data_IF_857220604358
#
_entry.id   IF_857220604358
#
_cell.length_a   1.000
_cell.length_b   1.000
_cell.length_c   1.000
_cell.angle_alpha   90.00
_cell.angle_beta   90.00
_cell.angle_gamma   90.00
#
_symmetry.space_group_name_H-M   'P 1'
#
loop_
_entity.id
_entity.type
_entity.pdbx_description
1 polymer ?
#
# COMPACT_ATOMS: atom_id res chain seq x y z
N UNK A 1 6.68 25.35 -12.61
CA UNK A 1 5.63 25.16 -13.97
C UNK A 1 5.28 26.67 -14.23
N UNK A 2 4.84 27.86 -13.24
CA UNK A 2 5.00 29.39 -14.00
C UNK A 2 5.74 30.01 -14.17
N UNK A 3 7.44 29.61 -13.52
CA UNK A 3 8.43 30.03 -14.43
C UNK A 3 9.02 29.44 -15.70
N UNK A 4 8.70 28.39 -15.81
CA UNK A 4 8.60 27.61 -17.24
C UNK A 4 8.11 27.92 -18.41
N UNK A 5 6.83 28.35 -17.83
CA UNK A 5 5.68 28.91 -18.74
C UNK A 5 6.47 30.78 -19.46
N UNK A 6 6.76 31.27 -18.13
CA UNK A 6 7.44 32.42 -18.68
C UNK A 6 8.38 32.62 -19.60
N UNK A 7 9.49 31.28 -19.13
CA UNK A 7 10.61 31.36 -19.82
C UNK A 7 10.09 30.77 -21.72
N UNK A 8 9.47 30.17 -21.69
CA UNK A 8 9.34 29.55 -23.03
C UNK A 8 8.19 31.00 -23.79
N UNK A 9 7.15 31.38 -22.71
CA UNK A 9 6.89 33.11 -23.77
C UNK A 9 7.85 33.98 -23.88
N UNK A 10 8.74 34.20 -23.48
CA UNK A 10 9.32 35.19 -23.66
C UNK A 10 10.27 34.46 -24.47
N UNK A 11 11.22 33.12 -25.04
CA UNK A 11 11.52 32.67 -25.87
C UNK A 11 10.55 32.92 -27.04
N UNK A 12 9.37 32.73 -27.22
CA UNK A 12 8.40 32.27 -28.51
C UNK A 12 8.34 33.94 -28.30
N UNK A 13 7.88 34.81 -28.13
CA UNK A 13 8.05 36.39 -28.08
C UNK A 13 8.98 37.14 -28.41
N UNK A 14 10.48 36.51 -28.90
CA UNK A 14 11.82 36.87 -28.62
C UNK A 14 11.97 36.57 -30.40
N UNK A 15 11.37 35.15 -30.60
CA UNK A 15 11.19 34.68 -32.17
C UNK A 15 10.97 35.43 -33.50
N UNK A 16 9.81 36.24 -33.50
CA UNK A 16 9.45 37.19 -34.49
C UNK A 16 10.00 37.96 -34.73
N UNK A 17 10.55 38.63 -33.49
CA UNK A 17 11.85 40.14 -33.79
C UNK A 17 13.33 39.56 -33.87
N UNK A 18 13.34 38.19 -33.60
CA UNK A 18 14.70 37.86 -34.50
C UNK A 18 14.37 37.96 -36.36
N UNK A 19 13.34 37.17 -36.85
CA UNK A 19 13.20 36.93 -38.06
C UNK A 19 13.11 37.87 -39.05
N UNK A 20 12.67 39.26 -37.94
CA UNK A 20 12.52 40.63 -38.68
C UNK A 20 13.67 41.45 -38.92
N UNK A 21 15.20 41.16 -38.66
CA UNK A 21 15.95 41.41 -38.91
C UNK A 21 16.83 41.02 -40.18
N UNK A 22 16.28 39.62 -40.37
CA UNK A 22 17.17 38.91 -41.07
C UNK A 22 17.00 39.15 -42.68
N UNK A 23 16.67 40.26 -43.28
CA UNK A 23 16.12 40.58 -44.92
C UNK A 23 17.40 41.14 -45.37
N UNK A 24 19.00 41.68 -44.47
CA UNK A 24 19.81 41.55 -45.12
C UNK A 24 21.03 41.30 -44.52
N UNK A 25 21.38 40.36 -45.94
CA UNK A 25 22.86 40.01 -45.80
C UNK A 25 22.90 38.31 -45.58
N UNK A 26 24.76 38.08 -45.47
CA UNK A 26 25.03 36.85 -45.67
C UNK A 26 25.11 36.33 -43.94
N UNK A 27 24.57 37.37 -42.70
CA UNK A 27 24.31 37.05 -41.25
C UNK A 27 23.14 35.94 -41.04
N UNK A 28 22.09 36.32 -42.11
CA UNK A 28 21.20 34.80 -41.38
C UNK A 28 21.21 33.60 -41.67
N UNK A 29 22.50 32.89 -42.32
CA UNK A 29 23.10 31.78 -42.66
C UNK A 29 23.61 31.09 -40.98
N UNK A 30 24.29 32.37 -40.47
CA UNK A 30 25.15 32.21 -39.16
C UNK A 30 24.02 32.29 -37.99
N UNK A 31 22.70 32.11 -37.93
CA UNK A 31 22.26 32.93 -36.93
C UNK A 31 21.38 31.14 -37.32
N UNK A 32 20.75 30.99 -38.12
CA UNK A 32 20.36 30.03 -38.59
C UNK A 32 21.26 28.45 -37.52
N UNK A 33 22.42 28.49 -38.06
CA UNK A 33 23.45 27.21 -37.80
C UNK A 33 23.67 27.55 -36.18
N UNK A 34 23.51 28.91 -35.79
CA UNK A 34 23.78 28.66 -33.94
C UNK A 34 22.49 28.71 -33.42
N UNK A 35 21.15 29.10 -33.56
CA UNK A 35 20.09 28.83 -33.10
C UNK A 35 19.02 27.61 -33.17
N UNK A 36 19.20 26.55 -34.51
CA UNK A 36 18.77 25.56 -34.59
C UNK A 36 19.15 24.55 -33.18
N UNK A 37 20.63 24.52 -33.19
CA UNK A 37 21.19 23.15 -32.24
C UNK A 37 20.43 23.84 -30.52
N UNK A 38 20.72 25.48 -30.59
CA UNK A 38 20.34 25.70 -29.28
C UNK A 38 18.77 24.78 -28.94
N UNK A 39 18.01 25.20 -29.72
CA UNK A 39 16.80 24.92 -29.66
C UNK A 39 16.29 23.68 -29.58
N UNK A 40 17.14 22.82 -30.47
CA UNK A 40 17.37 21.23 -30.05
C UNK A 40 17.54 20.54 -28.62
N UNK A 41 18.51 21.63 -28.10
CA UNK A 41 19.07 21.49 -26.79
C UNK A 41 18.26 21.76 -25.66
N UNK A 42 17.36 22.32 -26.01
CA UNK A 42 16.41 23.19 -24.60
C UNK A 42 15.16 22.24 -25.06
N UNK A 43 14.88 21.87 -26.54
CA UNK A 43 13.73 21.08 -26.56
C UNK A 43 13.88 19.75 -26.15
N UNK A 44 15.17 18.73 -26.18
CA UNK A 44 15.54 17.61 -25.32
C UNK A 44 15.99 18.03 -23.68
N UNK A 45 16.32 19.03 -23.15
CA UNK A 45 16.42 19.29 -21.89
C UNK A 45 15.18 19.40 -21.60
N UNK A 46 13.79 20.13 -21.92
CA UNK A 46 12.40 20.07 -21.16
C UNK A 46 12.27 17.99 -21.54
N UNK A 47 12.23 17.73 -22.55
CA UNK A 47 11.85 16.73 -23.04
C UNK A 47 12.03 15.42 -21.75
N UNK A 48 13.46 15.65 -21.17
CA UNK A 48 14.30 15.23 -20.14
C UNK A 48 13.19 15.71 -18.85
N UNK A 49 13.55 16.69 -18.61
CA UNK A 49 13.19 17.11 -17.04
C UNK A 49 11.49 16.84 -17.99
N UNK A 50 10.32 16.59 -18.28
CA UNK A 50 9.06 15.94 -18.49
C UNK A 50 9.12 14.11 -18.24
N UNK A 51 10.12 13.99 -18.93
CA UNK A 51 10.26 12.43 -18.80
C UNK A 51 10.27 11.80 -16.92
N UNK A 52 11.84 12.25 -16.52
CA UNK A 52 12.10 12.32 -15.33
C UNK A 52 10.59 12.79 -13.97
N UNK A 53 10.00 13.78 -14.59
CA UNK A 53 9.06 14.00 -13.47
C UNK A 53 8.16 13.08 -13.59
N UNK A 54 7.70 12.30 -14.59
CA UNK A 54 6.29 11.32 -14.90
C UNK A 54 7.26 9.95 -14.15
N UNK A 55 8.39 9.74 -14.39
CA UNK A 55 8.96 8.39 -14.16
C UNK A 55 8.92 8.53 -12.50
N UNK A 56 9.49 9.53 -12.14
CA UNK A 56 9.58 10.00 -10.62
C UNK A 56 8.32 9.59 -9.93
N UNK A 57 7.35 9.96 -9.94
CA UNK A 57 6.10 9.93 -9.92
C UNK A 57 5.71 8.85 -9.93
N UNK A 58 5.47 7.73 -11.16
CA UNK A 58 5.29 6.54 -10.91
C UNK A 58 6.30 6.28 -10.11
N UNK A 59 7.16 6.00 -10.42
CA UNK A 59 8.40 5.20 -9.13
C UNK A 59 7.75 5.29 -7.82
N UNK A 60 7.53 6.50 -6.88
CA UNK A 60 7.43 6.74 -5.90
C UNK A 60 5.86 6.37 -4.99
N UNK A 61 4.89 6.28 -6.47
CA UNK A 61 3.48 5.26 -6.10
C UNK A 61 3.79 4.09 -5.86
N UNK A 62 4.82 3.46 -6.93
CA UNK A 62 5.06 2.16 -6.81
C UNK A 62 5.40 1.53 -5.48
N UNK A 63 6.34 2.81 -4.74
CA UNK A 63 7.29 2.20 -3.66
C UNK A 63 6.18 2.37 -2.50
N UNK A 64 5.39 3.36 -2.59
CA UNK A 64 4.33 3.69 -1.52
C UNK A 64 3.32 2.16 -1.40
N UNK A 65 2.93 1.40 -2.39
CA UNK A 65 2.07 0.30 -2.88
C UNK A 65 3.18 -0.97 -2.33
N UNK A 66 4.05 -1.12 -2.59
CA UNK A 66 5.12 -2.20 -2.10
C UNK A 66 5.17 -2.00 -0.22
N UNK A 67 5.53 -0.90 -0.02
CA UNK A 67 5.41 -0.76 1.81
C UNK A 67 3.64 -1.00 2.33
N UNK A 68 2.66 -0.67 1.49
CA UNK A 68 1.47 -0.95 2.41
C UNK A 68 1.35 -2.33 2.30
N UNK A 69 1.90 -2.61 1.09
CA UNK A 69 1.30 -4.63 0.53
C UNK A 69 2.84 -5.43 1.86
N UNK A 70 3.87 -4.83 1.66
CA UNK A 70 4.94 -5.54 2.67
C UNK A 70 4.81 -5.52 4.21
N UNK A 71 4.42 -4.12 4.43
CA UNK A 71 4.80 -3.70 6.28
C UNK A 71 3.20 -3.55 6.70
N UNK A 72 2.42 -3.69 6.01
CA UNK A 72 0.59 -4.24 6.88
C UNK A 72 0.44 -5.01 6.02
N UNK A 73 -0.57 -5.39 4.81
CA UNK A 73 -1.48 -6.30 3.99
C UNK A 73 -0.87 -7.48 4.33
N UNK A 74 -0.02 -7.77 3.57
CA UNK A 74 0.32 -9.28 3.21
C UNK A 74 0.88 -9.68 4.65
N UNK A 75 1.78 -9.33 5.82
CA UNK A 75 1.83 -10.12 6.87
C UNK A 75 0.97 -10.47 7.96
N UNK A 76 -0.48 -9.30 7.65
CA UNK A 76 -1.79 -9.42 8.54
C UNK A 76 -2.45 -10.47 7.86
N UNK A 77 -2.70 -10.59 6.26
CA UNK A 77 -3.31 -11.64 5.90
C UNK A 77 -2.82 -12.91 6.04
N UNK A 78 -1.33 -13.40 5.56
CA UNK A 78 -0.57 -14.62 5.90
C UNK A 78 -0.82 -15.49 7.45
N UNK A 79 -0.77 -14.09 8.34
CA UNK A 79 -1.17 -14.91 10.00
C UNK A 79 -2.66 -15.72 9.94
N UNK A 80 -3.39 -14.40 9.25
CA UNK A 80 -5.24 -15.09 9.18
C UNK A 80 -5.55 -16.29 8.42
N UNK A 81 -4.64 -16.37 7.39
CA UNK A 81 -4.52 -17.59 6.54
C UNK A 81 -4.48 -18.78 7.01
N UNK A 82 -3.10 -18.30 7.90
CA UNK A 82 -2.10 -19.72 8.90
C UNK A 82 -3.10 -19.95 9.83
N UNK A 83 -3.92 -19.03 10.90
CA UNK A 83 -5.11 -19.62 11.80
C UNK A 83 -6.18 -20.21 11.24
N UNK A 84 -6.65 -19.71 10.05
CA UNK A 84 -7.72 -20.80 9.44
C UNK A 84 -7.29 -21.73 9.20
N UNK A 85 -5.81 -22.24 8.66
CA UNK A 85 -5.35 -23.57 8.27
C UNK A 85 -5.52 -24.22 9.77
N UNK A 86 -4.42 -23.39 10.76
CA UNK A 86 -4.50 -24.40 11.96
C UNK A 86 -6.05 -24.57 12.48
N UNK A 87 -7.19 -23.92 12.29
CA UNK A 87 -8.58 -24.25 12.84
C UNK A 87 -9.24 -25.36 12.30
N UNK A 88 -9.35 -25.23 10.68
CA UNK A 88 -9.23 -26.52 9.91
C UNK A 88 -8.98 -27.86 10.19
N UNK A 89 -7.42 -27.94 10.14
CA UNK A 89 -6.87 -29.09 11.25
C UNK A 89 -7.12 -29.92 12.13
N UNK A 90 -7.49 -28.56 13.34
CA UNK A 90 -8.32 -28.84 14.78
C UNK A 90 -9.69 -29.48 14.52
N UNK A 91 -10.39 -28.96 13.69
CA UNK A 91 -11.92 -29.18 13.52
C UNK A 91 -12.00 -30.69 12.86
N UNK A 92 -11.00 -31.04 12.40
CA UNK A 92 -11.09 -31.71 10.91
C UNK A 92 -10.45 -33.23 11.67
N UNK A 93 -10.09 -33.23 13.12
CA UNK A 93 -9.55 -33.86 13.86
C UNK A 93 -10.59 -34.52 15.05
N UNK A 94 -12.03 -34.08 15.63
CA UNK A 94 -12.74 -33.43 16.41
C UNK A 94 -13.53 -34.79 16.81
N UNK A 95 -13.70 -35.74 15.50
CA UNK A 95 -15.00 -36.41 15.79
C UNK A 95 -14.80 -37.33 16.38
N UNK A 96 -13.22 -37.84 17.31
CA UNK A 96 -13.31 -38.68 18.48
C UNK A 96 -12.51 -38.28 19.57
N UNK A 97 -13.61 -38.08 20.74
CA UNK A 97 -13.23 -36.89 22.10
C UNK A 97 -12.17 -37.79 23.02
N UNK A 98 -10.55 -37.28 22.77
CA UNK A 98 -9.82 -37.98 23.63
C UNK A 98 -9.33 -37.08 24.21
N UNK A 99 -8.86 -37.07 25.69
CA UNK A 99 -8.06 -36.25 26.25
C UNK A 99 -7.00 -35.38 25.50
N UNK A 100 -5.86 -36.02 24.97
CA UNK A 100 -4.92 -35.47 24.00
C UNK A 100 -5.73 -34.59 23.09
N UNK A 101 -6.71 -34.22 22.62
CA UNK A 101 -7.02 -33.72 21.66
C UNK A 101 -7.55 -32.17 22.28
N UNK A 102 -8.16 -32.03 23.52
CA UNK A 102 -8.59 -31.21 24.39
C UNK A 102 -6.97 -30.45 24.72
N UNK A 103 -6.12 -31.37 25.18
CA UNK A 103 -4.74 -30.42 25.95
C UNK A 103 -4.14 -29.62 24.42
N UNK A 104 -4.31 -30.33 23.53
CA UNK A 104 -3.33 -30.03 21.78
C UNK A 104 -4.62 -28.59 21.81
N UNK A 105 -5.74 -28.97 21.34
CA UNK A 105 -6.59 -27.95 21.22
C UNK A 105 -5.77 -26.28 22.47
N UNK A 106 -6.35 -26.69 23.66
CA UNK A 106 -6.05 -25.56 24.56
C UNK A 106 -4.47 -25.08 24.11
N UNK A 107 -3.26 -25.67 24.31
CA UNK A 107 -1.64 -25.68 23.43
C UNK A 107 -2.03 -24.84 22.06
N UNK A 108 -3.19 -25.12 21.29
CA UNK A 108 -2.64 -24.13 19.69
C UNK A 108 -3.81 -23.05 19.96
N UNK A 109 -4.50 -22.72 20.61
CA UNK A 109 -5.51 -21.87 21.15
C UNK A 109 -4.62 -20.67 21.64
N UNK A 110 -3.98 -20.78 22.87
CA UNK A 110 -2.54 -20.13 23.38
C UNK A 110 -1.55 -20.03 22.91
N UNK A 111 -0.67 -20.87 22.47
CA UNK A 111 0.64 -21.03 22.14
C UNK A 111 0.50 -20.08 21.01
N UNK A 112 -0.33 -20.89 19.54
CA UNK A 112 -0.23 -20.64 18.04
C UNK A 112 -1.32 -19.20 17.69
N UNK A 113 -2.30 -19.36 18.59
CA UNK A 113 -3.69 -18.65 17.75
C UNK A 113 -3.56 -16.82 18.29
N UNK A 114 -3.72 -16.99 19.69
CA UNK A 114 -3.50 -16.01 20.29
C UNK A 114 -1.52 -14.84 19.86
N UNK A 115 -0.97 -16.05 20.03
CA UNK A 115 -0.06 -15.42 19.47
C UNK A 115 0.14 -14.47 18.05
N UNK A 116 -0.40 -15.26 17.06
CA UNK A 116 -0.91 -14.83 16.11
C UNK A 116 -1.35 -13.47 15.71
N UNK A 117 -2.66 -13.49 16.80
CA UNK A 117 -3.42 -12.52 17.03
C UNK A 117 -2.68 -11.18 17.38
N UNK A 118 -1.94 -10.89 18.36
CA UNK A 118 -0.95 -10.74 19.41
C UNK A 118 -0.14 -10.26 18.28
N UNK A 119 0.61 -10.53 17.14
CA UNK A 119 1.51 -10.16 16.26
C UNK A 119 0.41 -9.14 14.97
N UNK A 120 -0.84 -10.21 15.07
CA UNK A 120 -1.42 -8.69 13.87
C UNK A 120 -1.67 -7.47 14.67
N UNK A 121 -2.02 -7.42 15.96
CA UNK A 121 -2.72 -6.46 16.77
C UNK A 121 -0.85 -5.23 16.85
N UNK A 122 0.14 -6.33 16.58
CA UNK A 122 1.34 -5.47 16.84
C UNK A 122 2.13 -4.70 15.25
N UNK A 123 1.71 -5.54 14.44
CA UNK A 123 1.52 -4.77 12.80
C UNK A 123 0.83 -3.80 12.87
N UNK A 124 -0.87 -4.06 13.14
CA UNK A 124 -1.86 -2.94 12.56
C UNK A 124 -1.12 -1.35 13.48
N UNK A 125 -0.57 -2.01 15.05
CA UNK A 125 -0.51 -0.33 15.79
C UNK A 125 1.14 0.50 15.42
N UNK A 126 2.10 -0.55 14.66
CA UNK A 126 3.51 0.31 14.18
C UNK A 126 3.08 0.60 13.06
N UNK A 127 1.95 -0.28 12.02
CA UNK A 127 2.25 0.12 10.78
C UNK A 127 0.70 0.74 10.54
N UNK A 128 0.50 1.58 11.45
CA UNK A 128 -0.87 2.47 11.01
C UNK A 128 -0.77 3.31 10.26
N UNK A 129 0.08 4.08 10.24
CA UNK A 129 0.11 5.26 9.21
C UNK A 129 0.53 4.67 7.41
N UNK A 130 0.81 3.45 7.59
CA UNK A 130 0.97 3.25 6.26
C UNK A 130 -0.62 2.71 5.24
N UNK A 131 -1.37 2.58 6.14
CA UNK A 131 -2.42 1.95 5.85
C UNK A 131 -3.42 3.57 5.72
N UNK A 132 -4.25 3.78 4.56
CA UNK A 132 -5.54 4.79 4.04
C UNK A 132 -6.78 4.12 5.06
N UNK A 133 -6.71 4.75 6.36
CA UNK A 133 -7.92 4.01 7.12
C UNK A 133 -8.89 4.49 6.75
N UNK A 134 -9.74 3.68 5.60
CA UNK A 134 -11.56 4.83 5.76
C UNK A 134 -11.90 4.08 7.08
N UNK A 135 -13.46 4.54 6.97
CA UNK A 135 -13.85 4.48 8.19
C UNK A 135 -14.52 2.63 8.09
N UNK A 136 -14.59 2.04 7.02
CA UNK A 136 -14.99 0.47 7.05
C UNK A 136 -13.84 -0.06 8.06
N UNK A 137 -12.04 0.07 7.33
CA UNK A 137 -11.48 0.01 7.92
C UNK A 137 -11.01 -0.37 9.35
N UNK A 138 -10.94 1.18 9.64
CA UNK A 138 -11.12 1.29 10.89
C UNK A 138 -12.19 0.67 11.81
N UNK A 139 -13.46 0.92 11.69
CA UNK A 139 -14.57 0.12 12.52
C UNK A 139 -14.24 -1.34 12.75
N UNK A 140 -13.81 -2.36 11.74
CA UNK A 140 -13.30 -3.77 11.37
C UNK A 140 -12.03 -3.64 12.55
N UNK A 141 -11.13 -2.86 12.34
CA UNK A 141 -9.83 -2.86 13.63
C UNK A 141 -10.07 -2.86 14.67
N UNK A 142 -11.24 -1.47 15.12
CA UNK A 142 -11.49 -1.78 16.42
C UNK A 142 -11.77 -2.70 17.08
N UNK A 143 -13.11 -3.60 16.34
CA UNK A 143 -14.07 -4.48 16.74
C UNK A 143 -13.25 -5.66 16.73
N UNK A 144 -12.15 -5.93 15.84
CA UNK A 144 -11.00 -6.95 16.36
C UNK A 144 -9.83 -6.70 17.68
N UNK A 145 -9.32 -5.28 17.35
CA UNK A 145 -8.43 -5.18 18.63
C UNK A 145 -9.71 -5.73 19.75
N UNK A 146 -10.69 -4.95 20.15
CA UNK A 146 -11.83 -5.57 21.28
C UNK A 146 -12.37 -6.80 21.49
N UNK A 147 -11.97 -7.94 20.45
CA UNK A 147 -12.08 -8.77 20.02
C UNK A 147 -11.36 -9.88 20.71
N UNK A 148 -9.47 -9.20 20.41
CA UNK A 148 -8.73 -10.10 20.95
C UNK A 148 -8.22 -10.29 22.34
N UNK A 149 -8.45 -8.54 22.45
CA UNK A 149 -8.10 -7.74 24.08
C UNK A 149 -9.08 -9.21 25.26
N UNK A 150 -10.38 -9.03 24.37
CA UNK A 150 -11.42 -10.05 25.57
C UNK A 150 -11.30 -11.68 25.33
N UNK A 151 -10.67 -12.13 24.28
CA UNK A 151 -10.38 -13.34 24.23
C UNK A 151 -9.14 -13.66 24.85
N UNK A 152 -8.24 -12.51 25.07
CA UNK A 152 -7.09 -12.37 26.13
C UNK A 152 -7.58 -12.78 27.59
N UNK A 153 -8.11 -11.89 27.95
CA UNK A 153 -8.87 -12.32 29.36
C UNK A 153 -9.73 -13.61 29.32
N UNK A 154 -9.82 -13.46 28.26
CA UNK A 154 -10.56 -15.09 29.00
C UNK A 154 -9.78 -16.08 28.81
N UNK A 155 -8.93 -16.05 27.85
CA UNK A 155 -8.31 -17.37 28.26
C UNK A 155 -6.99 -17.38 29.91
N UNK A 156 -6.94 -16.18 30.06
CA UNK A 156 -5.94 -16.05 31.16
C UNK A 156 -6.59 -16.71 32.36
N UNK A 157 -8.48 -16.01 32.47
CA UNK A 157 -8.86 -16.54 33.86
C UNK A 157 -9.40 -17.76 33.90
N UNK A 158 -8.69 -18.40 32.39
CA UNK A 158 -9.70 -19.66 32.60
C UNK A 158 -11.08 -20.24 32.36
N UNK A 159 -12.04 -18.91 32.28
CA UNK A 159 -13.49 -18.52 32.40
C UNK A 159 -13.82 -19.59 30.62
N UNK A 160 -14.64 -20.10 31.10
CA UNK A 160 -15.24 -21.39 29.88
C UNK A 160 -16.41 -20.75 29.24
N UNK A 161 -15.95 -19.39 28.58
CA UNK A 161 -16.56 -18.23 27.66
C UNK A 161 -15.89 -18.31 26.05
N UNK A 162 -16.88 -17.09 25.54
CA UNK A 162 -16.41 -17.12 24.49
C UNK A 162 -16.63 -15.02 24.35
N UNK A 163 -15.97 -14.69 23.11
CA UNK A 163 -15.83 -12.73 23.40
C UNK A 163 -17.58 -12.70 23.00
N UNK A 164 -17.79 -13.27 21.79
CA UNK A 164 -18.96 -13.22 21.46
C UNK A 164 -20.15 -12.86 22.49
N UNK A 165 -19.76 -13.73 23.80
CA UNK A 165 -21.00 -14.08 24.43
C UNK A 165 -21.40 -12.82 25.63
N UNK A 166 -19.51 -12.08 25.85
CA UNK A 166 -19.62 -10.86 26.33
C UNK A 166 -19.53 -9.19 25.94
N UNK A 167 -19.81 -9.31 24.48
CA UNK A 167 -20.25 -8.24 23.39
C UNK A 167 -18.79 -7.82 22.59
N UNK A 168 -18.10 -8.82 22.77
CA UNK A 168 -17.04 -8.52 21.81
C UNK A 168 -16.87 -9.86 20.87
N UNK A 169 -17.89 -9.95 20.02
CA UNK A 169 -17.63 -11.00 18.89
C UNK A 169 -16.59 -10.50 17.68
N UNK A 170 -16.31 -12.00 17.28
CA UNK A 170 -15.17 -11.08 16.30
C UNK A 170 -15.61 -10.32 15.09
N UNK A 171 -15.21 -9.26 14.67
CA UNK A 171 -15.25 -8.96 12.87
C UNK A 171 -15.47 -9.95 12.41
N UNK A 172 -16.50 -11.03 11.94
CA UNK A 172 -16.87 -11.33 10.71
C UNK A 172 -16.61 -11.27 9.50
N UNK A 173 -16.35 -9.85 8.87
CA UNK A 173 -16.27 -9.34 7.44
C UNK A 173 -14.58 -8.88 7.73
N UNK A 174 -13.68 -8.68 8.31
CA UNK A 174 -12.14 -8.64 9.06
C UNK A 174 -11.39 -9.03 7.80
N UNK A 175 -11.45 -10.87 7.95
CA UNK A 175 -10.53 -11.88 7.38
C UNK A 175 -10.88 -11.48 5.46
N UNK A 176 -12.34 -11.01 5.06
CA UNK A 176 -12.47 -10.85 3.53
C UNK A 176 -11.69 -9.41 2.95
N UNK A 177 -12.37 -8.64 4.37
CA UNK A 177 -11.47 -7.32 3.97
C UNK A 177 -10.31 -6.82 3.54
N UNK A 178 -9.66 -7.92 4.59
CA UNK A 178 -8.03 -7.78 4.34
C UNK A 178 -7.67 -8.53 3.26
N UNK A 179 -7.74 -9.38 3.10
CA UNK A 179 -8.35 -10.54 1.56
C UNK A 179 -8.35 -9.65 0.34
N UNK A 180 -9.44 -8.88 0.20
CA UNK A 180 -9.67 -7.97 -0.88
C UNK A 180 -9.01 -7.11 -1.15
N UNK A 181 -8.45 -6.23 -0.16
CA UNK A 181 -7.62 -4.84 0.04
C UNK A 181 -6.36 -5.06 -0.46
N UNK A 182 -6.14 -6.44 -0.04
CA UNK A 182 -4.57 -6.76 -0.10
C UNK A 182 -4.59 -6.99 -1.93
N UNK A 183 -5.57 -8.28 -2.49
CA UNK A 183 -5.66 -8.56 -4.14
C UNK A 183 -5.67 -7.33 -4.62
N UNK A 184 -6.52 -6.14 -3.94
CA UNK A 184 -7.08 -4.59 -4.97
C UNK A 184 -5.21 -3.89 -5.45
N UNK A 185 -4.67 -4.02 -4.27
CA UNK A 185 -3.67 -3.05 -3.99
C UNK A 185 -2.12 -3.82 -4.66
N UNK A 186 -2.13 -5.60 -4.55
CA UNK A 186 -1.50 -6.25 -5.34
C UNK A 186 -1.73 -5.81 -6.92
N UNK A 187 -3.10 -5.80 -7.52
CA UNK A 187 -3.54 -5.42 -9.02
C UNK A 187 -2.91 -4.47 -9.30
N UNK A 188 -3.22 -3.45 -8.63
CA UNK A 188 -2.86 -2.06 -8.80
C UNK A 188 -1.65 -1.67 -8.98
N UNK A 189 -0.50 -2.84 -8.36
CA UNK A 189 0.90 -2.66 -7.83
C UNK A 189 1.33 -3.94 -9.41
N UNK A 190 0.98 -4.75 -9.85
CA UNK A 190 1.00 -5.44 -11.27
C UNK A 190 0.93 -4.85 -12.27
N UNK A 191 -0.44 -4.31 -12.59
CA UNK A 191 -0.40 -2.84 -13.43
C UNK A 191 0.20 -1.95 -13.84
N UNK A 192 1.08 -1.12 -12.75
CA UNK A 192 2.66 -0.39 -12.96
C UNK A 192 3.59 -1.03 -13.29
N UNK A 193 3.72 -2.39 -13.14
CA UNK A 193 4.93 -3.12 -13.62
C UNK A 193 4.56 -3.08 -15.06
N UNK A 194 3.92 -3.71 -15.53
CA UNK A 194 3.60 -3.63 -16.93
C UNK A 194 3.68 -2.96 -17.86
#
# INVERSE_FOLDING_TARGET
MRILVTVLLQTLLLFPLLAQSTEEGNTGKYIESLLIPVLIAVIGYLLKMFYEVITEKSRRQRELLEEKLRDFYWPILTRLEQNDAIWRLILSKRSEMDDLKTTIAHYVEGKIILKNHREIMGIIMKSRYHARFDQELNKQLHDYFRHVAIYEGILESGEKTFPGLIGAPYPTHFDKLMKQRTEELQKQLDKKVG
#
